data_IF_231648596947
#
_entry.id   IF_231648596947
#
_cell.length_a   1.000
_cell.length_b   1.000
_cell.length_c   1.000
_cell.angle_alpha   90.00
_cell.angle_beta   90.00
_cell.angle_gamma   90.00
#
_symmetry.space_group_name_H-M   'P 1'
#
loop_
_entity.id
_entity.type
_entity.pdbx_description
1 polymer ?
#
# COMPACT_ATOMS: atom_id res chain seq x y z
N UNK A 1 5.94 -21.80 14.08
CA UNK A 1 6.04 -20.18 14.31
C UNK A 1 5.36 -20.03 13.31
N UNK A 2 4.16 -18.93 13.65
CA UNK A 2 3.82 -18.58 12.73
C UNK A 2 4.26 -17.12 11.83
N UNK A 3 5.11 -17.37 10.92
CA UNK A 3 5.83 -16.29 10.48
C UNK A 3 5.44 -15.33 9.72
N UNK A 4 4.46 -15.80 9.89
CA UNK A 4 3.45 -14.58 8.85
C UNK A 4 2.74 -13.26 9.32
N UNK A 5 2.64 -13.12 10.71
CA UNK A 5 2.74 -11.86 11.51
C UNK A 5 3.54 -10.61 11.38
N UNK A 6 5.04 -11.71 11.33
CA UNK A 6 6.33 -10.83 11.13
C UNK A 6 6.51 -10.52 9.97
N UNK A 7 6.06 -11.02 8.73
CA UNK A 7 6.22 -10.11 7.37
C UNK A 7 4.80 -9.49 7.06
N UNK A 8 3.87 -8.97 7.76
CA UNK A 8 2.74 -8.61 7.59
C UNK A 8 3.07 -6.96 8.21
N UNK A 9 3.16 -7.27 9.44
CA UNK A 9 3.20 -5.38 9.90
C UNK A 9 4.02 -4.98 9.88
N UNK A 10 5.31 -5.21 8.85
CA UNK A 10 6.37 -4.43 8.78
C UNK A 10 6.33 -3.06 7.43
N UNK A 11 5.64 -4.12 6.43
CA UNK A 11 4.93 -3.16 5.24
C UNK A 11 4.02 -1.97 5.71
N UNK A 12 2.61 -2.33 6.64
CA UNK A 12 2.16 -1.72 6.89
C UNK A 12 2.58 -0.86 8.44
N UNK A 13 3.15 -0.71 9.08
CA UNK A 13 3.66 0.26 9.54
C UNK A 13 4.37 1.26 8.90
N UNK A 14 5.38 0.86 7.55
CA UNK A 14 5.79 1.97 6.54
C UNK A 14 4.88 2.74 5.73
N UNK A 15 3.77 2.02 4.97
CA UNK A 15 2.87 3.04 4.79
C UNK A 15 1.62 3.84 5.53
N UNK A 16 1.55 3.02 7.10
CA UNK A 16 0.79 3.96 7.42
C UNK A 16 1.66 5.22 8.18
N UNK A 17 2.90 5.14 7.95
CA UNK A 17 3.60 6.04 8.60
C UNK A 17 3.84 7.38 7.56
N UNK A 18 3.81 6.90 6.24
CA UNK A 18 3.63 7.58 4.82
C UNK A 18 2.41 8.14 4.56
N UNK A 19 1.32 7.62 5.15
CA UNK A 19 -0.35 7.88 4.79
C UNK A 19 -0.21 9.43 5.70
N UNK A 20 0.04 9.09 7.12
CA UNK A 20 -0.02 9.84 8.15
C UNK A 20 0.93 11.20 7.51
N UNK A 21 2.36 11.38 7.23
CA UNK A 21 3.21 11.91 6.58
C UNK A 21 2.56 12.71 5.46
N UNK A 22 1.33 11.99 4.25
CA UNK A 22 0.78 12.60 3.22
C UNK A 22 -0.38 13.57 3.71
N UNK A 23 -1.37 13.35 5.03
CA UNK A 23 -2.72 13.55 5.03
C UNK A 23 -2.13 15.00 5.99
N UNK A 24 -1.48 15.11 7.08
CA UNK A 24 -0.45 15.97 7.68
C UNK A 24 -0.49 17.33 6.76
N UNK A 25 -1.25 17.98 7.42
CA UNK A 25 -0.52 19.26 6.40
C UNK A 25 0.82 19.69 6.32
N UNK A 26 1.22 19.97 5.40
CA UNK A 26 2.82 20.25 5.45
C UNK A 26 3.07 21.86 5.85
N UNK A 27 2.33 22.88 6.49
CA UNK A 27 2.10 23.89 7.04
C UNK A 27 2.77 23.78 8.77
N UNK A 28 2.38 22.56 9.10
CA UNK A 28 2.85 21.86 10.50
C UNK A 28 4.42 21.40 10.65
N UNK A 29 4.73 21.14 9.23
CA UNK A 29 6.05 20.66 9.08
C UNK A 29 6.62 21.04 8.39
N UNK A 30 7.76 21.16 8.40
CA UNK A 30 8.89 22.19 8.06
C UNK A 30 8.76 21.70 6.22
N UNK A 31 8.97 22.66 5.51
CA UNK A 31 8.86 22.19 4.19
C UNK A 31 10.60 22.56 3.70
N UNK A 32 10.73 21.12 4.40
CA UNK A 32 12.61 20.46 4.08
C UNK A 32 12.62 19.35 3.13
N UNK A 33 13.65 19.30 2.44
CA UNK A 33 13.74 18.20 1.59
C UNK A 33 13.77 16.47 2.31
N UNK A 34 13.86 16.46 3.60
CA UNK A 34 13.84 15.88 4.33
C UNK A 34 12.71 14.68 4.23
N UNK A 35 11.66 15.35 4.45
CA UNK A 35 10.18 14.77 4.80
C UNK A 35 10.03 14.45 3.65
N UNK A 36 10.14 14.87 2.14
CA UNK A 36 9.96 14.30 0.88
C UNK A 36 10.55 13.03 0.64
N UNK A 37 11.64 13.31 0.74
CA UNK A 37 12.92 11.79 0.96
C UNK A 37 12.59 10.59 1.94
N UNK A 38 11.83 10.98 2.83
CA UNK A 38 11.43 10.21 3.97
C UNK A 38 10.10 9.50 3.66
N UNK A 39 9.27 10.53 2.77
CA UNK A 39 8.10 10.30 2.36
C UNK A 39 8.11 9.19 1.19
N UNK A 40 8.71 9.50 0.23
CA UNK A 40 9.30 8.41 -1.07
C UNK A 40 9.68 7.18 -0.52
N UNK A 41 10.91 7.01 0.59
CA UNK A 41 11.57 6.19 1.02
C UNK A 41 10.19 4.66 1.28
N UNK A 42 9.62 5.96 2.22
CA UNK A 42 8.30 4.94 3.50
C UNK A 42 7.79 4.27 2.15
N UNK A 43 6.63 5.12 1.06
CA UNK A 43 6.15 4.23 -0.19
C UNK A 43 6.96 3.34 -0.74
N UNK A 44 7.89 3.59 -1.08
CA UNK A 44 8.84 3.01 -2.44
C UNK A 44 9.03 0.93 -1.01
N UNK A 45 9.70 1.48 -0.06
CA UNK A 45 9.99 0.28 0.63
C UNK A 45 9.02 -0.13 0.72
N UNK A 46 7.87 0.08 1.68
CA UNK A 46 6.42 -0.30 2.02
C UNK A 46 5.61 -0.97 0.66
N UNK A 47 6.29 -0.26 0.19
CA UNK A 47 5.04 -1.38 -1.18
C UNK A 47 5.81 -2.73 -1.67
N UNK A 48 7.38 -2.30 -1.66
CA UNK A 48 8.10 -3.88 -2.28
C UNK A 48 8.20 -4.98 -1.09
N UNK A 49 7.98 -4.71 0.02
CA UNK A 49 7.60 -5.26 1.34
C UNK A 49 6.79 -6.06 1.30
N UNK A 50 5.34 -5.76 0.55
CA UNK A 50 4.68 -6.32 0.32
C UNK A 50 4.58 -7.61 -0.73
N UNK A 51 5.19 -7.59 -1.23
CA UNK A 51 5.50 -8.79 -2.09
C UNK A 51 5.73 -9.80 -0.73
N UNK A 52 6.36 -10.07 -0.14
CA UNK A 52 6.30 -11.40 1.12
C UNK A 52 5.20 -11.91 1.73
N UNK A 53 4.48 -10.26 2.25
CA UNK A 53 3.28 -10.60 2.90
C UNK A 53 2.58 -11.46 2.04
N UNK A 54 1.94 -11.40 0.84
CA UNK A 54 0.89 -11.40 0.30
C UNK A 54 1.20 -13.17 -0.10
N UNK A 55 2.62 -13.53 -0.17
CA UNK A 55 3.13 -14.55 -0.29
C UNK A 55 3.04 -15.56 0.77
N UNK A 56 3.24 -15.06 1.86
CA UNK A 56 2.83 -15.74 3.39
C UNK A 56 1.58 -15.70 3.71
N UNK A 57 0.61 -15.05 2.95
CA UNK A 57 -0.89 -14.76 3.11
C UNK A 57 -1.69 -15.63 2.45
N UNK A 58 -1.35 -16.47 0.79
CA UNK A 58 -1.92 -17.58 0.55
C UNK A 58 -1.63 -18.77 1.14
N UNK A 59 -0.52 -18.70 1.83
CA UNK A 59 -0.24 -20.07 2.43
C UNK A 59 -0.67 -20.08 3.67
N UNK A 60 -0.89 -18.95 4.45
CA UNK A 60 -1.96 -19.05 5.68
C UNK A 60 -3.39 -19.66 5.35
N UNK A 61 -3.94 -18.46 4.71
CA UNK A 61 -5.25 -19.08 3.64
C UNK A 61 -5.22 -20.61 3.38
N UNK A 62 -4.62 -21.01 2.54
CA UNK A 62 -4.84 -22.40 2.40
C UNK A 62 -5.29 -23.33 3.51
N UNK A 63 -4.10 -22.97 4.73
CA UNK A 63 -4.06 -23.97 6.11
C UNK A 63 -4.99 -23.43 6.96
N UNK A 64 -5.43 -22.33 6.83
CA UNK A 64 -6.71 -21.93 7.60
C UNK A 64 -8.08 -22.84 7.14
N UNK A 65 -8.18 -22.67 5.68
CA UNK A 65 -9.29 -22.63 4.97
C UNK A 65 -9.39 -24.77 4.63
N UNK A 66 -8.67 -25.24 5.04
CA UNK A 66 -8.06 -27.03 5.31
C UNK A 66 -8.87 -27.17 6.95
N UNK A 67 -8.82 -26.59 7.74
CA UNK A 67 -9.32 -26.54 8.99
C UNK A 67 -10.29 -25.96 9.03
N UNK A 68 -11.19 -24.96 8.29
CA UNK A 68 -12.47 -24.51 9.02
C UNK A 68 -13.01 -23.66 7.53
N UNK A 69 -13.51 -25.00 6.51
CA UNK A 69 -14.21 -23.83 5.42
C UNK A 69 -15.15 -23.10 5.21
N UNK A 70 -15.33 -22.99 6.70
CA UNK A 70 -16.77 -21.98 6.89
C UNK A 70 -16.73 -20.25 6.90
N UNK A 71 -15.08 -20.62 7.02
CA UNK A 71 -14.14 -19.25 6.92
C UNK A 71 -13.93 -18.67 5.41
N UNK A 72 -14.51 -19.34 4.64
CA UNK A 72 -13.58 -19.16 3.15
C UNK A 72 -14.04 -18.02 2.71
N UNK A 73 -15.26 -17.31 2.67
CA UNK A 73 -15.90 -16.20 2.39
C UNK A 73 -15.56 -15.00 3.11
N UNK A 74 -14.91 -15.08 4.43
CA UNK A 74 -14.41 -13.87 5.40
C UNK A 74 -12.67 -14.02 4.76
N UNK A 75 -12.17 -15.07 4.91
CA UNK A 75 -9.96 -15.18 4.26
C UNK A 75 -10.61 -14.89 2.33
N UNK A 76 -11.38 -14.86 1.98
CA UNK A 76 -11.17 -14.19 0.33
C UNK A 76 -11.63 -13.00 -0.02
N UNK A 77 -12.31 -12.34 1.24
CA UNK A 77 -13.03 -10.88 1.28
C UNK A 77 -11.45 -10.08 1.72
N UNK A 78 -11.11 -10.89 2.94
CA UNK A 78 -9.28 -10.13 3.46
C UNK A 78 -8.60 -10.10 2.66
N UNK A 79 -8.24 -11.11 1.74
CA UNK A 79 -7.44 -11.05 0.67
C UNK A 79 -7.60 -10.02 -0.70
N UNK A 80 -8.61 -10.15 -1.14
CA UNK A 80 -9.16 -9.20 -1.82
C UNK A 80 -8.94 -7.94 -1.56
N UNK A 81 -9.21 -7.63 -0.11
CA UNK A 81 -9.24 -6.04 0.10
C UNK A 81 -7.35 -5.98 0.69
N UNK A 82 -6.60 -6.51 0.57
CA UNK A 82 -4.96 -6.62 1.26
C UNK A 82 -5.01 -6.07 -0.30
N UNK A 83 -5.37 -6.92 -1.24
CA UNK A 83 -4.95 -6.63 -2.81
C UNK A 83 -5.30 -5.23 -3.14
N UNK A 84 -6.87 -4.38 -2.80
CA UNK A 84 -6.69 -3.46 -3.20
C UNK A 84 -6.35 -2.44 -2.46
N UNK A 85 -5.58 -2.35 -1.11
CA UNK A 85 -4.71 -1.35 -0.27
C UNK A 85 -3.28 -1.58 -0.68
N UNK A 86 -2.83 -2.71 -1.64
CA UNK A 86 -1.41 -3.01 -1.87
C UNK A 86 -1.32 -1.81 -3.23
N UNK A 87 -2.65 -2.20 -4.11
CA UNK A 87 -2.84 -1.07 -5.33
C UNK A 87 -2.71 0.04 -5.52
N UNK A 88 -3.78 1.15 -3.88
CA UNK A 88 -3.91 1.83 -3.82
C UNK A 88 -2.80 2.55 -3.53
N UNK A 89 -1.58 1.84 -2.69
CA UNK A 89 -0.35 2.39 -2.29
C UNK A 89 0.64 2.17 -3.31
N UNK A 90 0.57 1.29 -4.52
CA UNK A 90 1.43 0.53 -5.39
C UNK A 90 1.26 1.94 -6.24
N UNK A 91 0.08 3.28 -6.57
CA UNK A 91 0.10 4.13 -7.45
C UNK A 91 1.24 5.21 -6.72
N UNK A 92 1.10 6.35 -5.83
CA UNK A 92 1.89 6.70 -5.50
C UNK A 92 3.46 6.19 -5.53
N UNK A 93 3.80 5.05 -4.69
CA UNK A 93 5.08 4.40 -4.97
C UNK A 93 5.39 4.21 -6.59
N UNK A 94 4.98 3.96 -7.81
CA UNK A 94 5.42 4.12 -8.94
C UNK A 94 5.68 5.62 -9.28
N UNK A 95 4.69 6.50 -8.63
CA UNK A 95 5.03 8.29 -9.09
C UNK A 95 6.43 8.68 -8.68
N UNK A 96 6.84 8.33 -7.44
CA UNK A 96 7.76 8.43 -6.49
C UNK A 96 8.73 7.72 -6.96
N UNK A 97 8.46 6.52 -7.90
CA UNK A 97 9.92 5.81 -7.81
C UNK A 97 10.51 6.35 -9.49
N UNK A 98 9.49 6.44 -10.57
CA UNK A 98 9.09 7.70 -11.38
C UNK A 98 10.00 9.00 -11.83
N UNK A 99 9.83 9.64 -10.34
CA UNK A 99 10.60 10.86 -10.14
C UNK A 99 12.47 10.66 -9.89
N UNK A 100 12.32 9.45 -9.32
CA UNK A 100 13.64 8.92 -9.11
C UNK A 100 14.37 8.72 -10.26
N UNK A 101 13.91 8.21 -10.75
CA UNK A 101 14.49 7.60 -12.43
C UNK A 101 14.65 8.51 -13.27
N UNK A 102 13.92 9.93 -13.36
CA UNK A 102 14.09 10.89 -13.93
C UNK A 102 15.11 11.61 -13.44
N UNK A 103 15.29 11.35 -12.42
CA UNK A 103 16.61 12.42 -11.99
C UNK A 103 18.37 11.57 -12.30
N UNK A 104 18.23 10.20 -12.86
CA UNK A 104 19.53 9.96 -13.10
C UNK A 104 19.94 9.69 -14.13
N UNK A 105 21.12 9.90 -14.76
CA UNK A 105 21.80 9.65 -15.76
C UNK A 105 21.42 8.66 -16.88
N UNK A 106 21.34 7.36 -16.56
CA UNK A 106 20.72 6.52 -17.05
C UNK A 106 19.67 6.25 -17.91
N UNK A 107 18.40 6.89 -17.43
CA UNK A 107 17.01 7.65 -17.91
C UNK A 107 17.53 8.34 -19.04
N UNK A 108 18.39 9.48 -18.56
CA UNK A 108 18.45 10.70 -19.60
C UNK A 108 19.88 9.48 -21.41
N UNK A 109 19.97 8.89 -20.94
CA UNK A 109 21.04 8.45 -22.20
C UNK A 109 19.74 7.17 -22.32
N UNK A 110 18.86 6.40 -22.21
CA UNK A 110 18.18 5.69 -22.73
C UNK A 110 17.08 6.31 -23.54
N UNK A 111 16.82 7.31 -22.93
CA UNK A 111 15.50 8.48 -23.48
C UNK A 111 16.17 8.48 -24.92
N UNK A 112 17.21 8.77 -25.10
CA UNK A 112 18.13 9.37 -26.54
C UNK A 112 18.61 8.18 -27.18
N UNK A 113 18.35 7.09 -26.67
CA UNK A 113 19.07 6.07 -27.47
C UNK A 113 17.67 5.09 -28.30
N UNK A 114 16.43 4.96 -27.57
CA UNK A 114 15.23 4.03 -27.63
C UNK A 114 13.79 5.28 -27.72
N UNK A 115 13.45 5.32 -28.78
CA UNK A 115 12.35 6.24 -29.58
C UNK A 115 10.97 5.40 -28.51
N UNK A 116 10.69 4.28 -28.34
CA UNK A 116 9.77 3.76 -27.82
C UNK A 116 9.58 3.76 -26.43
N UNK A 117 11.24 3.90 -25.70
CA UNK A 117 11.34 4.18 -24.23
C UNK A 117 10.69 5.96 -23.86
N UNK A 118 10.57 6.88 -24.72
CA UNK A 118 10.37 7.92 -24.57
C UNK A 118 8.83 8.15 -24.53
N UNK A 119 7.99 6.86 -25.30
CA UNK A 119 6.47 7.35 -25.06
C UNK A 119 6.42 6.85 -23.55
N UNK A 120 6.87 5.93 -23.14
CA UNK A 120 6.27 5.33 -21.92
C UNK A 120 6.79 6.18 -20.68
N UNK A 121 8.05 6.63 -20.84
CA UNK A 121 8.51 7.91 -19.97
C UNK A 121 7.86 8.90 -19.31
N UNK A 122 7.26 9.51 -20.84
CA UNK A 122 6.38 10.34 -21.41
C UNK A 122 4.77 10.23 -20.32
N UNK A 123 4.45 8.87 -20.88
CA UNK A 123 3.00 8.47 -19.94
C UNK A 123 3.23 8.64 -18.83
N UNK A 124 4.62 8.23 -17.90
CA UNK A 124 5.07 8.01 -16.38
C UNK A 124 5.27 9.05 -15.57
N UNK A 125 5.70 10.95 -16.34
CA UNK A 125 6.11 11.62 -15.87
C UNK A 125 4.66 12.52 -16.38
N UNK A 126 3.46 11.95 -17.03
CA UNK A 126 2.52 12.78 -16.82
C UNK A 126 1.83 12.19 -15.28
N UNK A 127 1.32 10.74 -15.42
CA UNK A 127 1.12 10.21 -14.11
C UNK A 127 1.40 10.62 -12.91
N UNK A 128 2.90 10.84 -12.77
CA UNK A 128 3.31 11.09 -11.69
C UNK A 128 3.00 12.34 -11.26
N UNK A 129 3.21 13.11 -12.07
CA UNK A 129 2.64 15.08 -12.06
C UNK A 129 1.81 14.62 -10.80
N UNK A 130 0.63 14.34 -12.09
CA UNK A 130 -0.70 14.35 -11.70
C UNK A 130 -0.77 13.15 -9.60
N UNK A 131 -0.58 12.56 -10.05
CA UNK A 131 -0.29 11.56 -8.44
C UNK A 131 -0.09 11.89 -7.45
N UNK A 132 0.94 12.69 -7.91
CA UNK A 132 2.15 13.80 -6.52
C UNK A 132 1.31 14.86 -6.32
N UNK A 133 0.04 15.72 -7.17
CA UNK A 133 -0.46 16.42 -6.85
C UNK A 133 -0.99 16.91 -5.61
N UNK A 134 -1.10 17.92 -4.58
CA UNK A 134 -1.30 17.42 -3.19
C UNK A 134 -2.69 16.93 -3.29
N UNK A 135 -3.93 17.36 -4.06
CA UNK A 135 -5.04 17.18 -3.71
C UNK A 135 -5.09 15.25 -4.14
N UNK A 136 -4.56 14.77 -4.94
CA UNK A 136 -4.77 13.47 -5.58
C UNK A 136 -3.88 12.68 -4.40
N UNK A 137 -2.64 12.67 -4.12
CA UNK A 137 -2.21 12.28 -2.98
C UNK A 137 -2.43 12.02 -2.03
N UNK A 138 -3.19 13.21 -1.32
CA UNK A 138 -4.06 13.11 -0.06
C UNK A 138 -5.05 12.31 -0.29
N UNK A 139 -5.72 12.33 -1.43
CA UNK A 139 -7.20 11.13 -1.09
C UNK A 139 -6.68 10.02 -1.12
N UNK A 140 -5.28 9.62 -1.88
CA UNK A 140 -4.57 8.09 -2.17
C UNK A 140 -4.25 7.73 -0.88
N UNK A 141 -3.90 8.46 -0.21
CA UNK A 141 -2.90 8.46 1.39
C UNK A 141 -4.19 7.98 2.42
N UNK A 142 -5.29 8.93 2.01
CA UNK A 142 -6.80 9.01 3.42
C UNK A 142 -7.46 7.48 2.78
N UNK A 143 -7.32 7.33 1.71
CA UNK A 143 -8.31 5.60 1.04
C UNK A 143 -7.27 4.91 0.98
N UNK A 144 -5.87 4.51 1.31
CA UNK A 144 -5.21 3.71 1.68
C UNK A 144 -5.24 3.69 3.24
N UNK A 145 -5.57 4.68 4.42
CA UNK A 145 -5.99 4.43 5.68
C UNK A 145 -6.80 3.13 5.73
N UNK A 146 -7.95 3.90 5.48
CA UNK A 146 -9.37 3.27 5.29
C UNK A 146 -9.33 2.31 4.57
N UNK A 147 -8.68 1.72 3.76
CA UNK A 147 -8.66 0.32 3.39
C UNK A 147 -7.96 -0.56 4.09
N UNK A 148 -6.66 -0.09 4.40
CA UNK A 148 -5.67 -0.27 5.71
C UNK A 148 -6.35 -0.99 6.92
N UNK A 149 -7.51 0.05 7.18
CA UNK A 149 -8.07 -0.04 8.25
C UNK A 149 -9.05 -1.53 8.39
N UNK A 150 -9.94 -1.19 6.79
CA UNK A 150 -10.88 -2.84 6.80
C UNK A 150 -10.35 -3.88 6.88
N UNK A 151 -9.12 -4.09 5.92
CA UNK A 151 -8.20 -5.41 6.11
C UNK A 151 -7.74 -5.49 7.31
N UNK A 152 -7.03 -4.82 8.12
CA UNK A 152 -6.51 -5.25 9.69
C UNK A 152 -8.46 -5.67 10.33
N UNK A 153 -9.37 -5.02 10.09
CA UNK A 153 -10.22 -5.20 11.11
C UNK A 153 -10.43 -6.84 10.43
N UNK A 154 -10.75 -7.25 9.13
CA UNK A 154 -11.00 -8.77 8.47
C UNK A 154 -10.22 -9.35 9.18
N UNK A 155 -8.66 -9.17 9.02
CA UNK A 155 -7.93 -9.85 9.95
C UNK A 155 -8.14 -10.00 11.21
N UNK A 156 -8.37 -9.12 11.92
CA UNK A 156 -8.92 -9.47 13.53
C UNK A 156 -9.63 -9.92 13.28
N UNK A 157 -11.10 -10.07 12.62
CA UNK A 157 -12.38 -11.26 12.44
C UNK A 157 -11.90 -12.62 12.57
N UNK A 158 -10.78 -12.92 11.20
CA UNK A 158 -10.27 -14.07 11.38
C UNK A 158 -10.14 -14.98 12.71
N UNK A 159 -9.19 -14.16 13.65
CA UNK A 159 -8.52 -15.01 14.46
C UNK A 159 -8.99 -14.56 15.92
N UNK A 160 -9.63 -13.22 15.74
CA UNK A 160 -10.44 -13.13 17.73
C UNK A 160 -12.04 -13.30 17.35
N UNK A 161 -12.50 -13.54 16.16
CA UNK A 161 -14.16 -13.33 15.54
C UNK A 161 -14.32 -12.16 15.48
N UNK A 162 -15.75 -11.79 15.16
CA UNK A 162 -16.26 -10.49 14.71
C UNK A 162 -16.97 -9.48 15.39
N UNK A 163 -17.07 -10.43 16.88
CA UNK A 163 -17.77 -9.75 18.08
C UNK A 163 -16.59 -9.20 18.90
N UNK A 164 -15.15 -9.43 18.45
CA UNK A 164 -14.25 -8.61 19.11
C UNK A 164 -14.45 -7.53 19.96
N UNK A 165 -14.17 -6.52 19.12
CA UNK A 165 -14.87 -5.01 19.50
C UNK A 165 -15.98 -4.59 18.57
N UNK A 166 -15.89 -3.31 18.59
CA UNK A 166 -17.33 -2.53 18.06
C UNK A 166 -16.68 -1.82 16.81
N UNK A 167 -15.34 -1.77 15.98
CA UNK A 167 -14.84 -1.51 15.10
C UNK A 167 -14.78 -2.74 14.12
N UNK A 168 -14.31 -4.14 14.73
CA UNK A 168 -13.86 -4.97 14.08
C UNK A 168 -15.87 -5.50 13.74
N UNK A 169 -16.76 -5.59 14.60
CA UNK A 169 -17.64 -5.98 14.39
C UNK A 169 -18.55 -5.12 13.34
N UNK A 170 -18.20 -3.86 13.44
CA UNK A 170 -18.85 -2.83 11.95
C UNK A 170 -18.25 -3.08 10.78
N UNK A 171 -16.76 -3.51 10.67
CA UNK A 171 -16.14 -3.49 9.59
C UNK A 171 -17.00 -5.27 9.18
N UNK A 172 -16.73 -5.99 9.86
CA UNK A 172 -17.14 -7.71 9.39
C UNK A 172 -18.84 -7.15 9.04
N UNK A 173 -19.87 -6.99 9.68
CA UNK A 173 -20.99 -6.03 8.87
C UNK A 173 -20.94 -5.32 7.81
N UNK A 174 -19.84 -5.28 7.62
CA UNK A 174 -19.89 -4.21 6.01
C UNK A 174 -19.79 -5.07 4.66
N UNK A 175 -19.81 -6.50 4.95
CA UNK A 175 -19.39 -7.50 4.20
C UNK A 175 -20.58 -8.87 4.34
N UNK A 176 -21.18 -9.32 5.74
CA UNK A 176 -21.74 -10.25 6.17
C UNK A 176 -22.57 -9.63 7.11
#
# INVERSE_FOLDING_TARGET
MNIHPLFVHFPIALLVIYAFMEIIPQVWVFKTQWWNSTKMFLSIIGILSIAPTLITGDIAEDAIIAINPKLTPLIETHATMAAITAIVFLIPAIAYATKIIETTDWHRKILLRYKWYSLIANILHKISIFTLHRWAIFTLATLGIILLTITGGLGASIVYGPDFDPIISFIYGLFF
#
